data_IF_147715290909
#
_entry.id   IF_147715290909
#
_cell.length_a   1.000
_cell.length_b   1.000
_cell.length_c   1.000
_cell.angle_alpha   90.00
_cell.angle_beta   90.00
_cell.angle_gamma   90.00
#
_symmetry.space_group_name_H-M   'P 1'
#
loop_
_entity.id
_entity.type
_entity.pdbx_description
1 polymer ?
#
# COMPACT_ATOMS: atom_id res chain seq x y z
N UNK A 1 -2.47 -23.56 27.55
CA UNK A 1 -2.70 -23.01 26.77
C UNK A 1 -2.23 -21.74 27.54
N UNK A 2 -1.15 -21.13 26.60
CA UNK A 2 -0.32 -19.60 27.27
C UNK A 2 -0.71 -18.34 25.93
N UNK A 3 -1.33 -17.65 26.41
CA UNK A 3 -1.41 -15.80 25.88
C UNK A 3 -0.05 -15.55 25.72
N UNK A 4 0.57 -15.32 24.79
CA UNK A 4 1.75 -14.27 24.67
C UNK A 4 1.00 -12.55 24.05
N UNK A 5 1.23 -12.26 24.42
CA UNK A 5 0.96 -10.40 24.08
C UNK A 5 2.28 -10.06 24.06
N UNK A 6 2.61 -10.03 22.62
CA UNK A 6 3.88 -9.17 22.42
C UNK A 6 3.99 -7.94 22.00
N UNK A 7 4.67 -7.40 22.73
CA UNK A 7 5.04 -6.16 22.44
C UNK A 7 6.05 -5.45 21.47
N UNK A 8 6.18 -4.40 21.13
CA UNK A 8 7.16 -4.07 19.48
C UNK A 8 8.22 -4.82 19.53
N UNK A 9 8.88 -5.15 20.70
CA UNK A 9 10.04 -5.73 20.39
C UNK A 9 10.68 -6.98 20.99
N UNK A 10 11.55 -7.95 20.28
CA UNK A 10 11.90 -8.99 20.94
C UNK A 10 11.21 -9.94 20.90
N UNK A 11 10.74 -9.99 20.07
CA UNK A 11 8.97 -11.41 19.51
C UNK A 11 10.07 -12.65 19.20
N UNK A 12 10.80 -12.62 18.63
CA UNK A 12 11.65 -13.84 18.09
C UNK A 12 12.25 -14.58 19.04
N UNK A 13 12.91 -14.22 20.09
CA UNK A 13 13.46 -14.53 21.27
C UNK A 13 12.27 -15.22 22.30
N UNK A 14 11.54 -13.87 22.64
CA UNK A 14 10.14 -14.31 23.00
C UNK A 14 9.58 -16.14 23.32
N UNK A 15 9.33 -16.33 21.74
CA UNK A 15 8.71 -17.44 21.20
C UNK A 15 10.24 -18.72 21.25
N UNK A 16 11.25 -18.48 21.19
CA UNK A 16 12.23 -19.20 21.40
C UNK A 16 12.29 -19.40 23.16
N UNK A 17 12.19 -18.83 23.78
CA UNK A 17 11.99 -18.57 24.94
C UNK A 17 11.26 -19.83 25.77
N UNK A 18 9.76 -19.36 25.22
CA UNK A 18 8.28 -19.98 25.31
C UNK A 18 9.02 -21.72 24.81
N UNK A 19 9.17 -21.94 23.94
CA UNK A 19 9.65 -23.10 23.09
C UNK A 19 10.34 -23.92 24.39
N UNK A 20 11.47 -23.26 24.64
CA UNK A 20 12.56 -23.96 25.33
C UNK A 20 11.96 -24.21 26.78
N UNK A 21 10.98 -23.48 27.46
CA UNK A 21 10.43 -23.85 28.54
C UNK A 21 9.39 -24.58 28.78
N UNK A 22 8.79 -25.13 27.36
CA UNK A 22 7.94 -26.22 27.19
C UNK A 22 8.20 -27.81 26.46
N UNK A 23 9.29 -27.52 26.47
CA UNK A 23 9.66 -28.78 25.46
C UNK A 23 11.14 -29.78 26.41
N UNK A 24 11.25 -30.24 26.06
CA UNK A 24 12.31 -31.55 26.45
C UNK A 24 13.76 -31.26 25.55
N UNK A 25 14.53 -30.23 26.01
CA UNK A 25 15.69 -30.23 25.76
C UNK A 25 16.78 -31.30 24.99
N UNK A 26 16.69 -32.46 25.48
CA UNK A 26 18.04 -33.88 25.77
C UNK A 26 17.25 -34.23 24.46
N UNK A 27 15.87 -34.28 24.07
CA UNK A 27 15.31 -35.18 22.70
C UNK A 27 15.43 -33.84 21.50
N UNK A 28 15.45 -34.88 20.31
CA UNK A 28 16.03 -34.00 18.79
C UNK A 28 14.90 -33.73 18.45
N UNK A 29 14.35 -32.64 17.57
CA UNK A 29 13.16 -32.33 17.07
C UNK A 29 12.84 -31.73 15.44
N UNK A 30 11.91 -31.60 14.78
CA UNK A 30 11.86 -30.79 13.41
C UNK A 30 10.81 -29.58 14.57
N UNK A 31 11.24 -28.66 13.30
CA UNK A 31 11.13 -27.27 13.90
C UNK A 31 9.67 -27.72 12.07
N UNK A 32 8.23 -26.96 12.42
CA UNK A 32 7.86 -26.87 11.18
C UNK A 32 7.28 -25.43 11.65
N UNK A 33 7.56 -24.25 10.53
CA UNK A 33 6.92 -23.01 10.41
C UNK A 33 6.09 -22.89 9.54
N UNK A 34 4.83 -22.15 9.69
CA UNK A 34 3.67 -21.78 8.81
C UNK A 34 3.44 -20.23 8.76
N UNK A 35 4.06 -19.89 7.39
CA UNK A 35 4.12 -18.06 7.53
C UNK A 35 2.82 -18.31 6.20
N UNK A 36 2.23 -16.71 6.03
CA UNK A 36 1.46 -16.33 4.66
C UNK A 36 2.96 -15.19 4.15
N UNK A 37 3.84 -14.59 5.02
CA UNK A 37 5.11 -13.89 4.14
C UNK A 37 6.19 -13.97 5.02
N UNK A 38 6.94 -14.00 3.99
CA UNK A 38 8.47 -14.23 5.25
C UNK A 38 9.07 -13.02 4.89
N UNK A 39 10.46 -13.03 5.51
CA UNK A 39 11.46 -11.86 5.39
C UNK A 39 12.02 -12.06 4.09
N UNK A 40 12.40 -10.26 3.89
CA UNK A 40 12.86 -10.47 2.32
C UNK A 40 14.08 -10.89 2.51
N UNK A 41 14.78 -10.63 3.51
CA UNK A 41 16.38 -10.91 4.02
C UNK A 41 16.46 -12.08 4.83
N UNK A 42 16.79 -13.24 4.38
CA UNK A 42 16.86 -14.77 4.68
C UNK A 42 17.55 -15.00 5.75
N UNK A 43 19.19 -14.04 6.07
CA UNK A 43 19.62 -14.08 6.87
C UNK A 43 18.49 -13.71 8.41
N UNK A 44 17.81 -13.75 8.33
CA UNK A 44 16.81 -13.17 9.25
C UNK A 44 16.13 -14.30 10.36
N UNK A 45 16.49 -15.47 8.86
CA UNK A 45 15.53 -16.46 8.98
C UNK A 45 16.45 -17.55 9.49
N UNK A 46 17.58 -17.20 8.86
CA UNK A 46 18.83 -18.04 9.85
C UNK A 46 19.21 -17.96 10.56
N UNK A 47 19.74 -16.82 11.30
CA UNK A 47 19.54 -16.12 12.85
C UNK A 47 18.84 -16.50 13.43
N UNK A 48 17.51 -16.91 13.24
CA UNK A 48 16.34 -17.35 14.24
C UNK A 48 16.67 -19.00 14.37
N UNK A 49 16.87 -19.51 12.90
CA UNK A 49 17.02 -21.31 13.31
C UNK A 49 18.77 -21.16 14.40
N UNK A 50 19.69 -20.41 13.96
CA UNK A 50 20.71 -20.64 14.74
C UNK A 50 20.05 -20.33 16.39
N UNK A 51 19.44 -19.14 16.51
CA UNK A 51 18.83 -19.19 17.85
C UNK A 51 18.61 -19.96 18.54
N UNK A 52 17.32 -20.93 18.52
CA UNK A 52 16.51 -21.89 18.57
C UNK A 52 17.76 -23.07 18.85
N UNK A 53 18.46 -23.63 17.71
CA UNK A 53 18.99 -24.46 17.73
C UNK A 53 20.35 -24.34 19.13
N UNK A 54 20.84 -23.04 19.30
CA UNK A 54 20.97 -23.22 20.33
C UNK A 54 21.09 -23.59 21.72
N UNK A 55 19.82 -23.64 21.93
CA UNK A 55 19.27 -23.92 22.98
C UNK A 55 17.83 -25.45 23.06
N UNK A 56 17.75 -25.82 21.56
CA UNK A 56 16.82 -27.28 21.32
C UNK A 56 17.73 -27.92 20.37
N UNK A 57 17.91 -29.15 20.35
CA UNK A 57 18.41 -30.05 19.67
C UNK A 57 17.41 -29.85 18.10
N UNK A 58 17.90 -29.26 17.07
CA UNK A 58 16.98 -29.13 15.84
C UNK A 58 18.14 -30.68 15.08
N UNK A 59 17.16 -31.03 14.24
CA UNK A 59 17.73 -32.09 12.97
C UNK A 59 17.24 -31.59 11.88
N UNK A 60 16.16 -31.20 11.96
CA UNK A 60 15.07 -30.82 10.54
C UNK A 60 14.00 -29.62 10.62
N UNK A 61 13.95 -28.82 9.71
CA UNK A 61 13.27 -27.73 9.77
C UNK A 61 12.39 -27.34 8.26
N UNK A 62 11.23 -27.20 8.74
CA UNK A 62 10.52 -27.05 7.58
C UNK A 62 9.53 -25.81 7.75
N UNK A 63 9.54 -25.34 5.98
CA UNK A 63 9.35 -24.07 5.86
C UNK A 63 8.11 -23.93 4.86
N UNK A 64 6.74 -24.04 5.53
CA UNK A 64 5.19 -23.82 4.66
C UNK A 64 4.91 -22.39 4.68
N UNK A 65 5.17 -22.23 3.24
CA UNK A 65 5.01 -20.82 2.97
C UNK A 65 3.67 -20.21 1.48
N UNK A 66 2.94 -20.00 1.65
CA UNK A 66 2.18 -19.29 0.89
C UNK A 66 3.06 -19.29 -0.77
N UNK A 67 2.69 -19.79 -1.81
CA UNK A 67 3.58 -20.09 -3.15
C UNK A 67 3.49 -18.71 -4.15
N UNK A 68 2.66 -17.69 -3.54
CA UNK A 68 2.69 -16.23 -3.93
C UNK A 68 4.26 -15.80 -3.53
N UNK A 69 4.27 -16.40 -1.96
CA UNK A 69 5.43 -15.34 -1.47
C UNK A 69 6.89 -16.38 -1.52
N UNK A 70 6.66 -17.47 -2.12
CA UNK A 70 8.18 -17.89 -2.78
C UNK A 70 8.12 -17.85 -4.18
N UNK A 71 7.30 -17.51 -5.29
CA UNK A 71 7.46 -16.24 -6.55
C UNK A 71 7.96 -15.17 -6.16
N UNK A 72 7.30 -14.24 -5.04
CA UNK A 72 7.87 -12.93 -4.65
C UNK A 72 9.33 -12.84 -4.40
N UNK A 73 9.94 -13.86 -3.45
CA UNK A 73 11.41 -13.93 -3.02
C UNK A 73 12.22 -14.48 -4.58
N UNK A 74 11.05 -15.18 -4.88
CA UNK A 74 12.41 -16.28 -5.96
C UNK A 74 12.84 -17.55 -4.94
N UNK A 75 12.05 -18.21 -6.93
CA UNK A 75 12.71 -19.96 -6.30
C UNK A 75 13.82 -20.29 -6.13
N UNK A 76 14.77 -19.69 -6.93
CA UNK A 76 15.95 -20.13 -7.01
C UNK A 76 16.52 -19.51 -5.94
N UNK A 77 16.44 -18.38 -5.65
CA UNK A 77 17.03 -17.67 -4.23
C UNK A 77 16.58 -18.50 -3.01
N UNK A 78 15.56 -19.04 -2.79
CA UNK A 78 15.25 -20.16 -1.84
C UNK A 78 15.40 -21.48 -1.83
N UNK A 79 16.00 -22.03 -3.28
CA UNK A 79 16.71 -22.92 -3.30
C UNK A 79 18.19 -23.03 -3.03
N UNK A 80 18.80 -21.92 -3.25
CA UNK A 80 20.55 -21.85 -2.76
C UNK A 80 20.20 -22.04 -1.34
N UNK A 81 19.30 -20.89 -0.64
CA UNK A 81 19.27 -21.17 0.61
C UNK A 81 18.77 -22.46 1.61
N UNK A 82 17.88 -23.22 0.90
CA UNK A 82 17.65 -24.65 1.60
C UNK A 82 19.52 -25.32 1.26
N UNK A 83 19.67 -25.33 -0.15
CA UNK A 83 21.31 -26.03 -0.16
C UNK A 83 22.41 -25.23 1.14
N UNK A 84 21.93 -24.39 1.90
CA UNK A 84 23.59 -23.69 2.41
C UNK A 84 23.06 -24.25 3.23
N UNK A 85 22.00 -25.12 4.21
CA UNK A 85 21.82 -25.81 5.39
C UNK A 85 22.61 -27.69 5.21
N UNK A 86 23.00 -27.66 3.98
CA UNK A 86 22.88 -29.16 3.85
C UNK A 86 24.96 -28.94 5.05
N UNK A 87 25.27 -27.88 5.21
CA UNK A 87 26.67 -27.99 6.06
C UNK A 87 26.36 -27.78 7.24
N UNK A 88 25.03 -27.72 7.93
CA UNK A 88 24.47 -27.16 8.93
C UNK A 88 24.67 -28.41 9.92
N UNK A 89 24.16 -29.94 8.50
CA UNK A 89 23.70 -31.04 9.59
C UNK A 89 21.90 -30.97 10.24
N UNK A 90 21.41 -29.64 9.61
CA UNK A 90 19.89 -29.44 9.94
C UNK A 90 19.51 -30.09 8.37
N UNK A 91 18.62 -30.60 8.42
CA UNK A 91 17.97 -31.08 7.05
C UNK A 91 16.79 -29.36 7.30
N UNK A 92 16.61 -28.99 5.66
CA UNK A 92 15.95 -27.95 5.60
C UNK A 92 15.10 -28.14 4.59
N UNK A 93 13.74 -27.82 4.71
CA UNK A 93 12.77 -28.11 3.35
C UNK A 93 11.81 -26.83 3.27
N UNK A 94 11.92 -26.15 1.91
CA UNK A 94 11.07 -25.00 1.60
C UNK A 94 9.26 -25.96 1.12
N UNK A 95 8.09 -25.60 1.71
CA UNK A 95 6.67 -26.60 0.86
C UNK A 95 6.26 -25.38 0.54
N UNK A 96 5.85 -25.40 -0.80
CA UNK A 96 4.69 -24.01 -1.07
C UNK A 96 3.60 -24.71 -1.09
N UNK A 97 2.73 -23.80 -0.28
CA UNK A 97 1.33 -23.67 -0.26
C UNK A 97 0.50 -23.05 -1.18
N UNK A 98 0.11 -23.79 -2.55
CA UNK A 98 -0.82 -23.14 -3.62
C UNK A 98 -1.89 -23.53 -3.40
N UNK A 99 -2.91 -22.18 -2.77
CA UNK A 99 -4.15 -22.50 -2.76
C UNK A 99 -4.74 -21.48 -3.75
N UNK A 100 -6.38 -21.29 -4.06
CA UNK A 100 -6.62 -20.55 -5.06
C UNK A 100 -6.61 -18.97 -4.04
N UNK A 101 -7.29 -19.32 -2.77
CA UNK A 101 -7.23 -18.00 -1.57
C UNK A 101 -5.63 -17.65 -1.09
N UNK A 102 -5.22 -16.95 -0.05
CA UNK A 102 -4.34 -16.53 0.48
C UNK A 102 -4.04 -17.76 1.42
N UNK A 103 -2.96 -18.33 1.48
CA UNK A 103 -2.50 -19.39 2.92
C UNK A 103 -2.55 -18.41 3.96
N UNK A 104 -3.66 -18.56 4.98
CA UNK A 104 -3.28 -17.64 5.60
C UNK A 104 -2.74 -18.02 7.29
N UNK A 105 -2.36 -19.26 7.73
CA UNK A 105 -2.09 -19.66 8.40
C UNK A 105 -0.73 -19.52 9.08
N UNK A 106 -0.79 -19.13 10.26
CA UNK A 106 0.88 -18.64 11.03
C UNK A 106 1.43 -19.05 12.55
N UNK A 107 1.72 -20.32 11.95
CA UNK A 107 2.15 -21.41 13.29
C UNK A 107 3.58 -21.86 13.45
N UNK A 108 4.01 -22.52 14.54
CA UNK A 108 5.40 -22.31 14.84
C UNK A 108 5.63 -23.83 15.39
N UNK A 109 5.92 -24.92 15.27
CA UNK A 109 5.77 -26.04 15.67
C UNK A 109 6.75 -26.50 15.87
N UNK A 110 7.05 -27.49 17.03
CA UNK A 110 8.51 -28.26 17.31
C UNK A 110 8.05 -29.52 17.78
N UNK A 111 8.12 -30.65 16.98
CA UNK A 111 7.66 -32.02 17.92
C UNK A 111 9.21 -33.45 17.52
N UNK A 112 9.29 -33.60 18.72
CA UNK A 112 10.23 -34.69 19.22
C UNK A 112 10.23 -35.84 18.04
N UNK A 113 11.08 -36.57 18.03
CA UNK A 113 11.28 -38.04 16.79
C UNK A 113 10.43 -39.17 17.44
N UNK A 114 10.20 -38.93 18.70
CA UNK A 114 9.92 -39.88 19.40
C UNK A 114 8.73 -39.67 19.69
N UNK A 115 7.96 -38.20 19.61
CA UNK A 115 6.43 -37.89 19.60
C UNK A 115 5.61 -37.82 20.92
N UNK A 116 6.70 -37.70 22.01
CA UNK A 116 6.85 -37.63 23.03
C UNK A 116 6.47 -36.44 23.74
N UNK A 117 7.17 -35.44 23.25
CA UNK A 117 7.01 -33.67 23.82
C UNK A 117 6.83 -33.05 21.97
N UNK A 118 6.35 -31.95 22.17
CA UNK A 118 6.31 -30.94 21.67
C UNK A 118 5.36 -29.62 22.01
N UNK A 119 5.58 -29.00 21.35
CA UNK A 119 4.71 -27.26 21.31
C UNK A 119 4.57 -26.54 20.31
N UNK A 120 3.73 -25.91 20.54
CA UNK A 120 3.12 -25.85 19.11
C UNK A 120 2.31 -24.36 19.49
N UNK A 121 2.65 -22.47 18.61
CA UNK A 121 2.76 -22.07 19.12
C UNK A 121 1.46 -21.49 17.87
N UNK A 122 0.42 -20.69 17.27
CA UNK A 122 -0.39 -20.01 16.27
C UNK A 122 -0.97 -18.94 16.79
N UNK A 123 -0.62 -17.75 15.86
CA UNK A 123 -1.76 -16.41 16.09
C UNK A 123 -1.07 -15.59 14.82
N UNK A 124 -0.65 -14.57 15.05
CA UNK A 124 -0.99 -13.57 14.01
C UNK A 124 0.39 -13.34 13.64
N UNK A 125 1.65 -13.29 13.99
CA UNK A 125 2.80 -13.33 13.64
C UNK A 125 3.78 -14.04 12.35
N UNK A 126 3.86 -13.37 11.59
CA UNK A 126 3.99 -13.94 9.92
C UNK A 126 5.51 -13.97 10.57
N UNK A 127 6.32 -14.98 9.86
CA UNK A 127 7.73 -15.18 9.80
C UNK A 127 8.44 -14.39 9.08
N UNK A 128 8.36 -12.96 8.93
CA UNK A 128 8.91 -11.41 8.34
C UNK A 128 9.43 -10.42 9.10
N UNK A 129 9.72 -9.08 8.46
CA UNK A 129 10.66 -8.16 9.26
C UNK A 129 9.23 -7.34 10.51
N UNK A 130 8.41 -7.16 9.87
CA UNK A 130 6.93 -6.07 10.70
C UNK A 130 6.50 -6.98 11.74
N UNK A 131 6.32 -8.55 11.44
CA UNK A 131 5.84 -9.72 11.94
C UNK A 131 6.46 -10.57 12.89
N UNK A 132 7.44 -10.99 12.63
CA UNK A 132 8.75 -11.51 14.13
C UNK A 132 9.90 -10.89 14.13
N UNK A 133 10.59 -10.45 13.07
CA UNK A 133 11.71 -9.82 13.02
C UNK A 133 12.07 -8.70 13.82
N UNK A 134 11.38 -7.73 13.58
CA UNK A 134 11.13 -6.20 14.03
C UNK A 134 11.99 -6.02 15.36
N UNK A 135 13.21 -4.99 15.03
CA UNK A 135 13.99 -4.38 15.83
C UNK A 135 13.42 -3.30 16.19
N UNK A 136 12.80 -2.33 16.45
CA UNK A 136 12.50 -1.03 16.90
C UNK A 136 10.99 -0.39 16.27
N UNK A 137 10.07 0.62 16.92
CA UNK A 137 9.29 1.49 16.67
C UNK A 137 8.12 1.35 15.60
N UNK A 138 8.43 0.39 14.53
CA UNK A 138 7.37 0.01 13.46
C UNK A 138 7.35 -1.23 13.79
N UNK A 139 6.76 -1.99 14.69
CA UNK A 139 6.24 -3.30 14.70
C UNK A 139 5.09 -3.26 15.16
N UNK A 140 4.57 -4.13 14.10
CA UNK A 140 2.78 -5.03 14.86
C UNK A 140 2.66 -4.74 15.72
N UNK A 141 1.39 -5.06 16.74
CA UNK A 141 1.06 -5.76 18.12
C UNK A 141 0.84 -6.75 17.07
N UNK A 142 1.20 -8.25 17.89
CA UNK A 142 0.70 -9.79 17.46
C UNK A 142 0.56 -10.42 18.67
N UNK A 143 -0.26 -11.41 18.53
CA UNK A 143 -0.40 -12.49 19.38
C UNK A 143 -0.79 -13.82 19.22
N UNK A 144 0.16 -14.48 19.94
CA UNK A 144 0.25 -16.13 20.02
C UNK A 144 -0.48 -16.78 20.81
N UNK A 145 -0.69 -17.99 20.65
CA UNK A 145 -1.29 -19.12 21.74
C UNK A 145 -0.73 -20.09 21.56
N UNK A 146 0.26 -20.66 22.65
CA UNK A 146 1.09 -21.39 22.87
C UNK A 146 0.21 -22.75 24.10
N UNK A 147 0.24 -24.17 23.16
CA UNK A 147 0.32 -25.11 23.68
C UNK A 147 1.37 -26.14 24.05
N UNK A 148 1.25 -27.35 24.65
CA UNK A 148 2.98 -28.12 25.01
C UNK A 148 1.89 -29.48 24.89
N UNK A 149 0.86 -29.43 24.77
CA UNK A 149 -0.19 -30.82 24.80
C UNK A 149 0.64 -31.50 22.93
N UNK A 150 0.96 -32.64 23.27
CA UNK A 150 1.71 -33.01 22.43
C UNK A 150 0.20 -34.11 20.75
N UNK A 151 -0.40 -34.09 21.66
CA UNK A 151 -1.38 -35.23 20.72
C UNK A 151 -2.16 -33.67 19.74
N UNK A 152 -2.52 -32.49 20.35
CA UNK A 152 -2.95 -31.27 19.49
C UNK A 152 -1.62 -30.99 18.77
N UNK A 153 -0.10 -31.11 19.41
CA UNK A 153 1.11 -31.09 17.95
C UNK A 153 0.71 -31.38 17.05
N UNK A 154 0.60 -32.80 17.27
CA UNK A 154 0.57 -33.84 16.44
C UNK A 154 -0.85 -33.91 15.22
N UNK A 155 -2.15 -33.39 15.46
CA UNK A 155 -3.28 -33.43 15.06
C UNK A 155 -3.14 -32.22 14.01
N UNK A 156 -2.68 -31.12 14.91
CA UNK A 156 -2.24 -30.27 13.97
C UNK A 156 -1.35 -30.20 12.52
N UNK A 157 0.01 -31.05 13.10
CA UNK A 157 0.95 -31.00 11.98
C UNK A 157 0.13 -32.56 11.09
N UNK A 158 -0.70 -33.26 11.31
CA UNK A 158 -0.94 -34.67 10.45
C UNK A 158 -1.68 -33.90 9.68
N UNK A 159 -2.61 -32.43 9.51
CA UNK A 159 -3.22 -31.59 8.83
C UNK A 159 -2.50 -31.48 7.05
N UNK A 160 -1.06 -31.96 7.20
CA UNK A 160 0.09 -31.89 6.27
C UNK A 160 -0.78 -32.82 5.14
N UNK A 161 -1.17 -34.20 5.94
CA UNK A 161 -1.36 -35.22 4.98
C UNK A 161 -2.86 -34.65 4.59
N UNK A 162 -3.81 -34.08 4.90
CA UNK A 162 -5.03 -33.91 4.29
C UNK A 162 -5.31 -32.99 2.57
N UNK A 163 -3.80 -32.57 2.88
CA UNK A 163 -3.91 -31.43 1.32
C UNK A 163 -3.04 -31.46 0.62
N UNK A 164 -1.96 -32.61 0.59
CA UNK A 164 -0.67 -32.85 -0.10
C UNK A 164 -1.10 -32.25 -1.97
N UNK A 165 -2.05 -32.30 -2.48
CA UNK A 165 -2.07 -31.43 -3.45
C UNK A 165 -1.43 -30.00 -3.48
N UNK A 166 -2.19 -29.38 -2.47
CA UNK A 166 -1.80 -28.09 -2.14
C UNK A 166 -0.04 -27.83 -1.94
N UNK A 167 0.32 -28.66 -1.82
CA UNK A 167 2.08 -28.46 -1.17
C UNK A 167 2.86 -29.28 -2.24
N UNK A 168 3.61 -28.06 -2.67
CA UNK A 168 4.74 -28.11 -3.68
C UNK A 168 5.77 -27.97 -3.58
N UNK A 169 6.85 -28.64 -3.32
CA UNK A 169 8.07 -28.11 -3.22
C UNK A 169 8.19 -27.44 -4.45
N UNK A 170 9.87 -27.07 -3.64
CA UNK A 170 10.37 -26.39 -5.26
C UNK A 170 10.32 -25.73 -6.82
N UNK A 171 10.71 -27.64 -6.73
CA UNK A 171 10.84 -28.22 -7.83
C UNK A 171 9.33 -27.89 -8.78
N UNK A 172 8.73 -28.58 -8.65
CA UNK A 172 7.21 -28.58 -8.62
C UNK A 172 6.71 -26.83 -8.72
N UNK A 173 7.44 -26.12 -8.25
CA UNK A 173 6.74 -24.62 -8.80
C UNK A 173 7.62 -24.00 -9.85
N UNK A 174 8.39 -24.76 -10.41
CA UNK A 174 9.30 -24.39 -11.64
C UNK A 174 8.10 -23.90 -13.00
N UNK A 175 7.03 -24.84 -12.76
CA UNK A 175 5.85 -24.37 -13.87
C UNK A 175 5.77 -22.62 -13.54
N UNK A 176 5.77 -22.33 -12.13
CA UNK A 176 5.62 -21.08 -12.83
C UNK A 176 6.71 -19.73 -12.73
N UNK A 177 7.93 -20.50 -13.24
CA UNK A 177 9.06 -19.86 -13.33
C UNK A 177 8.30 -19.39 -15.11
N UNK A 178 7.50 -19.32 -15.52
CA UNK A 178 7.02 -18.66 -16.68
C UNK A 178 6.04 -17.10 -16.16
N UNK A 179 5.96 -16.39 -17.17
CA UNK A 179 5.36 -15.13 -16.50
C UNK A 179 3.51 -15.52 -16.36
N UNK A 180 3.41 -16.65 -15.34
CA UNK A 180 2.23 -17.12 -14.85
C UNK A 180 1.45 -16.21 -14.03
N UNK A 181 0.34 -16.88 -14.04
CA UNK A 181 -0.70 -15.90 -13.00
C UNK A 181 -0.19 -15.38 -12.04
N UNK A 182 0.39 -15.96 -10.95
CA UNK A 182 0.82 -15.99 -10.17
C UNK A 182 1.59 -14.85 -9.76
N UNK A 183 2.54 -14.79 -11.09
CA UNK A 183 3.98 -14.49 -11.01
C UNK A 183 3.58 -12.84 -11.51
N UNK A 184 2.30 -12.33 -12.36
CA UNK A 184 1.69 -11.38 -12.63
C UNK A 184 1.44 -10.72 -11.78
N UNK A 185 0.42 -11.39 -10.86
CA UNK A 185 0.22 -10.72 -9.70
C UNK A 185 0.97 -10.38 -8.67
N UNK A 186 2.29 -11.06 -8.21
CA UNK A 186 3.05 -10.61 -6.90
C UNK A 186 4.10 -9.66 -7.81
N UNK A 187 4.20 -9.48 -9.16
CA UNK A 187 4.66 -8.30 -9.79
C UNK A 187 3.83 -7.07 -9.07
N UNK A 188 2.76 -6.99 -9.80
CA UNK A 188 1.52 -5.79 -9.83
C UNK A 188 1.61 -5.45 -8.10
N UNK A 189 1.58 -6.33 -6.98
CA UNK A 189 1.86 -6.21 -6.00
C UNK A 189 3.24 -5.80 -5.14
N UNK A 190 4.12 -5.40 -5.87
CA UNK A 190 5.28 -4.39 -5.41
C UNK A 190 5.36 -3.37 -5.31
N UNK A 191 4.00 -2.52 -6.18
CA UNK A 191 3.58 -1.10 -5.93
C UNK A 191 2.12 -0.94 -5.42
N UNK A 192 2.28 0.03 -5.15
CA UNK A 192 0.85 0.97 -5.00
C UNK A 192 0.57 1.97 -6.32
N UNK A 193 -0.87 2.38 -6.53
CA UNK A 193 -1.09 2.98 -7.71
C UNK A 193 -1.39 4.66 -7.43
N UNK A 194 -0.69 5.44 -8.03
CA UNK A 194 -1.23 7.04 -7.12
C UNK A 194 -2.28 7.45 -8.66
N UNK A 195 -3.04 8.32 -7.61
CA UNK A 195 -3.74 9.12 -8.97
C UNK A 195 -4.15 10.48 -8.39
N UNK A 196 -4.52 11.24 -8.93
CA UNK A 196 -4.67 12.90 -8.93
C UNK A 196 -6.09 13.43 -9.31
N UNK A 197 -6.45 13.52 -8.02
CA UNK A 197 -7.80 14.26 -8.20
C UNK A 197 -7.66 15.97 -8.76
N UNK A 198 -8.74 15.90 -9.83
CA UNK A 198 -8.92 17.28 -10.47
C UNK A 198 -9.62 18.40 -9.40
N UNK A 199 -10.44 18.11 -8.88
CA UNK A 199 -11.18 19.08 -8.02
C UNK A 199 -10.46 19.68 -6.82
N UNK A 200 -10.86 21.03 -6.96
CA UNK A 200 -9.73 21.88 -5.93
C UNK A 200 -11.14 22.77 -4.95
N UNK A 201 -10.90 23.20 -3.93
CA UNK A 201 -11.30 23.96 -2.98
C UNK A 201 -11.93 24.95 -3.69
N UNK A 202 -10.86 26.04 -4.59
CA UNK A 202 -10.97 27.33 -5.98
C UNK A 202 -12.13 27.04 -6.92
N UNK A 203 -11.90 25.96 -7.15
CA UNK A 203 -13.10 25.32 -8.35
C UNK A 203 -14.72 24.94 -7.54
N UNK A 204 -14.79 24.27 -6.62
CA UNK A 204 -15.85 24.01 -5.71
C UNK A 204 -16.47 25.16 -4.97
N UNK A 205 -16.26 25.74 -4.26
CA UNK A 205 -16.37 27.81 -3.92
C UNK A 205 -16.69 28.59 -4.92
N UNK A 206 -16.12 28.20 -6.10
CA UNK A 206 -16.75 29.41 -6.85
C UNK A 206 -18.06 29.48 -7.37
N UNK A 207 -18.61 30.48 -7.33
CA UNK A 207 -20.23 31.10 -7.73
C UNK A 207 -20.14 30.93 -8.91
N UNK A 208 -21.45 30.21 -9.56
CA UNK A 208 -21.29 29.84 -11.05
C UNK A 208 -22.69 30.54 -11.45
N UNK A 209 -23.07 31.32 -12.77
CA UNK A 209 -24.25 31.50 -13.31
C UNK A 209 -24.78 31.35 -14.57
N UNK A 210 -25.76 30.62 -14.44
CA UNK A 210 -25.60 30.33 -16.58
C UNK A 210 -26.11 31.92 -16.81
N UNK A 211 -25.68 31.93 -18.29
CA UNK A 211 -25.65 33.04 -19.29
C UNK A 211 -26.88 33.17 -19.73
N UNK A 212 -27.57 34.35 -19.50
CA UNK A 212 -28.70 34.90 -20.40
C UNK A 212 -28.16 35.25 -22.18
N UNK A 213 -29.54 35.04 -23.31
CA UNK A 213 -28.76 35.42 -24.27
C UNK A 213 -28.34 36.86 -24.35
N UNK A 214 -28.55 37.80 -23.86
CA UNK A 214 -27.52 38.64 -23.82
C UNK A 214 -26.29 38.55 -23.20
N UNK A 215 -25.99 37.62 -22.08
CA UNK A 215 -24.62 37.59 -21.38
C UNK A 215 -23.86 36.58 -22.58
N UNK A 216 -24.08 35.76 -23.68
CA UNK A 216 -23.69 35.10 -24.52
C UNK A 216 -23.21 35.05 -25.46
N UNK A 217 -24.21 36.80 -26.14
CA UNK A 217 -23.45 37.76 -27.29
C UNK A 217 -22.17 38.56 -26.12
N UNK A 218 -22.20 38.93 -25.35
CA UNK A 218 -21.25 39.60 -24.64
C UNK A 218 -19.75 38.91 -24.00
N UNK A 219 -19.83 37.72 -24.36
CA UNK A 219 -18.75 36.28 -24.14
C UNK A 219 -17.55 37.12 -24.70
N UNK A 220 -17.26 37.79 -25.82
CA UNK A 220 -16.17 38.28 -26.94
C UNK A 220 -15.74 39.85 -26.08
N UNK A 221 -16.55 40.94 -25.66
CA UNK A 221 -16.32 41.94 -25.23
C UNK A 221 -15.38 42.49 -23.94
N UNK A 222 -14.85 41.26 -23.54
CA UNK A 222 -14.06 41.36 -21.90
C UNK A 222 -14.74 42.36 -20.89
N UNK A 223 -16.24 42.55 -21.16
CA UNK A 223 -16.68 43.35 -19.54
C UNK A 223 -16.95 41.91 -18.73
N UNK A 224 -16.90 40.89 -19.22
CA UNK A 224 -17.52 39.80 -17.53
C UNK A 224 -16.16 39.34 -17.08
N UNK A 225 -14.97 39.48 -18.12
CA UNK A 225 -13.44 39.22 -17.48
C UNK A 225 -13.15 40.44 -16.96
N UNK A 226 -13.76 41.76 -17.07
CA UNK A 226 -12.95 42.94 -16.31
C UNK A 226 -13.82 43.27 -14.99
N UNK A 227 -14.91 41.98 -14.77
CA UNK A 227 -15.51 42.15 -13.43
C UNK A 227 -15.13 40.81 -12.87
N UNK A 228 -14.21 40.20 -13.15
CA UNK A 228 -13.37 39.11 -12.56
C UNK A 228 -14.18 37.85 -12.90
N UNK A 229 -14.76 37.49 -13.72
CA UNK A 229 -15.58 36.37 -14.13
C UNK A 229 -15.01 35.43 -15.14
N UNK A 230 -14.72 34.40 -14.87
CA UNK A 230 -14.24 32.99 -15.97
C UNK A 230 -15.32 33.23 -16.82
N UNK A 231 -15.23 33.10 -17.93
CA UNK A 231 -16.78 32.96 -19.26
C UNK A 231 -16.56 31.50 -19.99
N UNK A 232 -17.70 30.59 -19.52
CA UNK A 232 -17.51 29.17 -20.52
C UNK A 232 -19.17 29.88 -21.92
N UNK A 233 -18.97 28.70 -22.45
CA UNK A 233 -19.78 28.79 -23.49
C UNK A 233 -21.24 29.13 -23.13
N UNK A 234 -21.97 28.51 -21.42
CA UNK A 234 -23.45 28.75 -21.58
C UNK A 234 -23.20 29.28 -19.97
N UNK A 235 -22.07 29.56 -19.02
CA UNK A 235 -21.65 29.56 -17.78
C UNK A 235 -20.74 30.49 -17.50
N UNK A 236 -20.88 31.34 -16.31
CA UNK A 236 -19.97 32.53 -15.96
C UNK A 236 -19.32 31.72 -14.44
N UNK A 237 -18.53 32.09 -14.14
CA UNK A 237 -18.01 31.68 -12.84
C UNK A 237 -16.84 32.80 -12.11
N UNK A 238 -16.82 33.31 -10.81
CA UNK A 238 -15.72 33.84 -10.43
C UNK A 238 -15.50 32.99 -8.73
N UNK A 239 -13.93 33.27 -8.45
CA UNK A 239 -13.76 33.01 -7.12
C UNK A 239 -13.70 34.29 -6.17
N UNK A 240 -13.84 33.79 -5.01
CA UNK A 240 -13.81 35.29 -4.05
C UNK A 240 -13.34 34.82 -3.07
N UNK A 241 -12.99 33.11 -2.60
CA UNK A 241 -12.39 33.06 -1.93
C UNK A 241 -11.08 32.73 -1.95
N UNK A 242 -9.86 32.75 -1.24
CA UNK A 242 -8.08 32.42 -1.37
C UNK A 242 -8.07 31.36 -0.20
N UNK A 243 -7.76 30.52 -1.29
CA UNK A 243 -7.57 29.09 -0.16
C UNK A 243 -6.28 28.53 -0.16
N UNK A 244 -5.01 29.61 -0.94
CA UNK A 244 -3.72 29.65 -0.44
C UNK A 244 -3.01 29.08 0.33
N UNK A 245 -3.87 29.80 1.66
CA UNK A 245 -3.10 29.76 2.91
C UNK A 245 -3.46 28.92 3.66
N UNK A 246 -4.41 28.22 3.60
CA UNK A 246 -5.05 26.48 4.17
C UNK A 246 -4.40 25.33 3.94
N UNK A 247 -3.55 25.26 2.78
CA UNK A 247 -3.39 23.59 2.36
C UNK A 247 -1.96 23.49 3.30
N UNK A 248 -1.49 22.36 3.24
CA UNK A 248 0.32 22.31 2.80
C UNK A 248 0.50 23.01 1.36
N UNK A 249 1.29 23.62 1.74
CA UNK A 249 2.06 24.86 0.35
C UNK A 249 1.45 24.19 -0.55
N UNK A 250 0.75 24.80 -1.70
CA UNK A 250 0.56 24.15 -3.11
C UNK A 250 1.08 23.43 -3.74
N UNK A 251 2.43 24.20 -3.69
CA UNK A 251 3.96 23.72 -4.28
C UNK A 251 4.51 22.84 -3.91
N UNK A 252 4.36 22.56 -2.66
CA UNK A 252 4.81 21.39 -2.20
C UNK A 252 4.18 20.04 -2.14
N UNK A 253 3.20 20.33 -2.49
CA UNK A 253 2.40 19.12 -2.82
C UNK A 253 2.04 18.50 -4.04
N UNK A 254 2.16 20.05 -5.15
CA UNK A 254 2.11 19.39 -6.63
C UNK A 254 3.92 18.59 -7.06
N UNK A 255 4.82 19.99 -6.66
CA UNK A 255 6.33 19.57 -6.54
C UNK A 255 6.50 17.81 -6.47
N UNK A 256 5.98 17.43 -5.10
CA UNK A 256 6.08 15.83 -4.76
C UNK A 256 5.36 14.79 -5.48
N UNK A 257 4.00 15.09 -5.64
CA UNK A 257 3.44 14.21 -6.87
C UNK A 257 4.07 14.26 -7.99
N UNK A 258 4.27 15.89 -8.74
CA UNK A 258 5.40 15.67 -9.70
C UNK A 258 6.94 14.84 -9.28
N UNK A 259 7.11 14.58 -8.44
CA UNK A 259 8.51 14.05 -8.09
C UNK A 259 8.09 12.30 -8.61
N UNK A 260 6.57 11.87 -7.47
CA UNK A 260 6.47 10.54 -7.51
C UNK A 260 6.34 9.89 -9.18
N UNK A 261 5.26 10.97 -9.84
CA UNK A 261 5.21 10.70 -11.38
C UNK A 261 6.30 10.79 -11.85
N UNK A 262 7.86 11.22 -11.85
CA UNK A 262 9.09 10.83 -12.44
C UNK A 262 9.43 9.40 -11.99
N UNK A 263 8.99 9.24 -10.84
CA UNK A 263 9.75 7.62 -10.18
C UNK A 263 8.94 6.71 -10.24
N UNK A 264 7.80 6.87 -10.56
CA UNK A 264 6.65 5.58 -11.16
C UNK A 264 6.15 5.16 -12.74
N UNK A 265 5.39 4.31 -12.82
CA UNK A 265 5.18 4.10 -14.18
C UNK A 265 3.64 4.45 -14.65
N UNK A 266 3.52 4.92 -15.87
CA UNK A 266 1.96 5.57 -16.02
C UNK A 266 0.88 4.22 -16.62
N UNK A 267 0.08 3.86 -16.06
CA UNK A 267 -0.95 2.85 -16.50
C UNK A 267 -2.49 3.21 -16.27
N UNK A 268 -2.99 2.28 -16.87
CA UNK A 268 -4.69 3.05 -17.23
C UNK A 268 -5.06 2.49 -15.69
N UNK A 269 -4.58 2.25 -14.74
CA UNK A 269 -5.24 2.31 -13.19
C UNK A 269 -4.43 3.39 -12.39
N UNK A 270 -3.27 4.58 -13.03
CA UNK A 270 -2.41 5.52 -12.40
C UNK A 270 -1.48 5.02 -12.74
N UNK A 271 -0.61 6.17 -11.57
CA UNK A 271 1.00 5.76 -11.88
C UNK A 271 1.35 5.19 -10.69
N UNK A 272 1.55 3.48 -11.06
CA UNK A 272 2.24 2.69 -10.09
C UNK A 272 3.49 2.86 -10.21
N UNK A 273 3.72 2.77 -8.52
CA UNK A 273 5.08 3.06 -7.49
C UNK A 273 5.41 2.00 -7.00
N UNK A 274 6.90 1.82 -6.73
CA UNK A 274 7.32 0.57 -6.20
C UNK A 274 7.16 0.79 -4.54
N UNK A 275 7.06 -0.18 -3.53
CA UNK A 275 6.37 -0.07 -2.31
C UNK A 275 7.65 0.46 -1.56
N UNK A 276 8.87 0.51 -2.37
CA UNK A 276 10.37 1.17 -1.35
C UNK A 276 10.28 2.33 -1.49
N UNK A 277 9.65 3.04 -2.95
CA UNK A 277 9.53 4.32 -3.06
C UNK A 277 8.47 5.51 -2.10
N UNK A 278 7.63 4.70 -1.52
CA UNK A 278 6.06 5.34 -0.68
C UNK A 278 6.19 5.34 0.60
N UNK A 279 7.42 5.60 1.15
CA UNK A 279 8.24 5.94 2.28
C UNK A 279 7.48 6.97 2.77
N UNK A 280 6.47 7.86 4.51
CA UNK A 280 6.22 8.95 4.50
C UNK A 280 5.32 9.16 3.56
N UNK A 281 4.47 8.52 2.96
CA UNK A 281 2.82 9.36 2.33
C UNK A 281 1.72 8.65 3.53
N UNK A 282 1.85 8.34 4.65
CA UNK A 282 1.06 7.61 5.06
C UNK A 282 0.37 8.45 6.67
N UNK A 283 0.27 9.55 6.25
CA UNK A 283 -0.45 10.44 7.68
C UNK A 283 -1.68 10.51 7.14
N UNK A 284 -2.40 9.75 7.71
CA UNK A 284 -3.60 9.51 7.93
C UNK A 284 -4.21 10.93 8.57
N UNK A 285 -4.86 11.78 7.61
CA UNK A 285 -5.46 13.08 7.96
C UNK A 285 -6.68 13.00 8.46
N UNK A 286 -6.67 13.07 9.69
CA UNK A 286 -8.28 13.53 9.80
C UNK A 286 -9.15 14.86 9.55
N UNK A 287 -10.19 14.14 8.98
CA UNK A 287 -11.38 14.99 7.90
C UNK A 287 -12.28 15.80 8.90
N UNK A 288 -12.22 15.67 10.12
CA UNK A 288 -12.86 16.67 11.28
C UNK A 288 -11.74 17.75 11.29
N UNK A 289 -10.36 17.62 11.48
CA UNK A 289 -9.53 18.69 11.53
C UNK A 289 -9.45 19.30 10.25
N UNK A 290 -9.34 18.80 9.19
CA UNK A 290 -9.32 19.37 7.80
C UNK A 290 -10.67 20.38 7.60
N UNK A 291 -11.96 20.05 8.34
CA UNK A 291 -13.18 20.87 7.97
C UNK A 291 -12.85 21.99 8.54
N UNK A 292 -12.77 21.86 10.54
CA UNK A 292 -12.39 23.02 11.05
C UNK A 292 -11.71 24.14 10.36
N UNK A 293 -10.28 23.77 10.16
CA UNK A 293 -9.74 24.62 9.13
C UNK A 293 -10.24 25.37 8.00
N UNK A 294 -10.83 24.74 7.41
CA UNK A 294 -11.47 25.02 5.93
C UNK A 294 -12.46 26.16 6.57
N UNK A 295 -13.42 26.07 7.22
CA UNK A 295 -14.83 26.62 8.12
C UNK A 295 -14.56 27.29 8.56
N UNK A 296 -12.73 27.83 9.61
CA UNK A 296 -12.32 28.69 10.28
C UNK A 296 -11.95 29.79 8.84
N UNK A 297 -11.24 29.23 8.00
CA UNK A 297 -11.58 30.45 7.01
C UNK A 297 -12.16 30.96 5.66
N UNK A 298 -13.13 30.07 5.84
CA UNK A 298 -13.98 30.64 4.41
C UNK A 298 -15.27 31.43 5.79
N UNK A 299 -14.95 31.33 6.56
CA UNK A 299 -16.40 32.46 8.02
C UNK A 299 -15.16 33.54 8.06
N UNK A 300 -13.76 33.69 8.18
CA UNK A 300 -13.15 35.03 8.02
C UNK A 300 -13.34 35.59 7.34
N UNK A 301 -12.97 35.00 5.52
CA UNK A 301 -13.24 35.27 4.30
C UNK A 301 -14.28 36.17 4.01
N UNK A 302 -15.46 35.00 4.32
CA UNK A 302 -17.41 35.71 4.06
C UNK A 302 -17.73 37.12 4.92
N UNK A 303 -17.40 36.84 5.78
CA UNK A 303 -17.17 38.24 6.10
C UNK A 303 -17.01 39.65 5.82
N UNK A 304 -15.76 39.80 5.06
CA UNK A 304 -15.27 40.68 4.46
C UNK A 304 -15.76 40.45 2.96
N UNK A 305 -16.40 39.61 2.49
CA UNK A 305 -16.44 39.13 1.45
C UNK A 305 -17.76 39.52 0.69
N UNK A 306 -18.79 39.60 1.72
CA UNK A 306 -20.32 39.68 1.64
C UNK A 306 -20.68 41.07 0.40
N UNK A 307 -20.04 42.04 1.42
CA UNK A 307 -20.70 43.01 -0.27
C UNK A 307 -20.26 43.09 -1.45
N UNK A 308 -19.21 42.71 -1.50
CA UNK A 308 -18.39 42.55 -2.91
C UNK A 308 -19.22 40.96 -3.41
N UNK A 309 -19.39 40.13 -3.51
CA UNK A 309 -20.16 38.79 -3.38
C UNK A 309 -21.90 39.61 -4.00
N UNK A 310 -22.17 40.31 -2.93
CA UNK A 310 -23.74 41.22 -3.41
C UNK A 310 -23.76 41.80 -4.88
N UNK A 311 -22.62 42.81 -4.58
CA UNK A 311 -22.51 43.65 -5.61
C UNK A 311 -21.98 43.46 -7.20
N UNK A 312 -21.68 42.27 -7.28
CA UNK A 312 -21.51 41.47 -8.24
C UNK A 312 -22.30 40.82 -8.36
N UNK A 313 -23.16 39.96 -7.78
CA UNK A 313 -24.69 39.35 -8.41
C UNK A 313 -25.52 40.26 -8.68
N UNK A 314 -26.11 41.71 -8.40
CA UNK A 314 -26.76 42.71 -8.41
C UNK A 314 -26.53 43.46 -9.73
N UNK A 315 -25.49 43.56 -10.06
CA UNK A 315 -24.95 44.23 -11.32
C UNK A 315 -24.84 42.77 -12.43
N UNK A 316 -24.62 42.10 -12.22
CA UNK A 316 -24.90 40.92 -13.38
C UNK A 316 -26.43 40.77 -13.12
N UNK A 317 -27.49 40.85 -12.92
CA UNK A 317 -28.37 40.92 -12.88
C UNK A 317 -29.40 42.31 -13.00
N UNK A 318 -29.02 43.47 -12.77
CA UNK A 318 -29.34 44.28 -13.68
C UNK A 318 -29.00 44.26 -15.20
N UNK A 319 -27.44 44.28 -15.12
CA UNK A 319 -26.97 44.28 -16.51
C UNK A 319 -27.58 43.38 -17.65
N UNK A 320 -28.25 42.43 -16.88
CA UNK A 320 -28.67 41.45 -17.61
C UNK A 320 -28.07 40.06 -17.94
N UNK A 321 -26.99 40.05 -17.63
CA UNK A 321 -26.05 38.86 -17.80
C UNK A 321 -26.12 37.15 -17.25
N UNK A 322 -27.22 37.24 -16.54
CA UNK A 322 -27.58 36.21 -15.99
C UNK A 322 -28.89 35.39 -16.35
N UNK A 323 -29.35 34.30 -16.54
CA UNK A 323 -30.48 33.49 -17.01
C UNK A 323 -31.71 33.99 -15.95
N UNK A 324 -33.23 33.76 -16.26
CA UNK A 324 -33.91 34.01 -15.07
C UNK A 324 -33.73 32.76 -14.25
N UNK A 325 -33.29 31.78 -14.44
CA UNK A 325 -33.47 30.26 -13.41
C UNK A 325 -32.38 31.02 -12.47
N UNK A 326 -31.39 31.96 -12.65
CA UNK A 326 -30.31 32.09 -12.02
C UNK A 326 -30.44 33.97 -10.75
N UNK A 327 -31.90 34.38 -11.04
CA UNK A 327 -32.43 35.93 -10.50
C UNK A 327 -32.59 35.80 -9.28
N UNK A 328 -33.15 34.56 -8.62
CA UNK A 328 -33.20 34.64 -7.41
C UNK A 328 -32.75 33.36 -6.58
N UNK A 329 -31.76 33.48 -7.06
CA UNK A 329 -29.80 32.73 -6.16
C UNK A 329 -30.08 33.86 -4.88
N UNK A 330 -29.52 33.25 -4.10
CA UNK A 330 -28.54 33.37 -3.06
C UNK A 330 -27.09 33.10 -3.10
N UNK A 331 -26.44 33.61 -3.21
CA UNK A 331 -25.16 33.89 -3.69
C UNK A 331 -24.32 33.40 -2.04
N UNK A 332 -24.03 33.58 -1.34
CA UNK A 332 -24.10 33.96 0.11
C UNK A 332 -24.56 32.40 0.87
N UNK A 333 -25.86 32.76 0.58
CA UNK A 333 -26.40 30.92 0.83
C UNK A 333 -26.06 29.99 0.07
N UNK A 334 -26.06 29.61 -0.76
CA UNK A 334 -25.10 29.28 -2.24
C UNK A 334 -23.95 28.77 -1.49
N UNK A 335 -22.93 29.57 -0.87
CA UNK A 335 -21.94 29.02 -0.68
C UNK A 335 -21.41 28.02 1.23
N UNK A 336 -22.58 28.82 1.97
CA UNK A 336 -22.80 28.12 3.20
C UNK A 336 -23.24 27.29 3.01
N UNK A 337 -24.22 26.58 2.19
CA UNK A 337 -24.58 25.38 1.71
C UNK A 337 -23.58 24.71 1.15
N UNK A 338 -22.75 24.86 0.09
CA UNK A 338 -21.52 23.85 -0.13
C UNK A 338 -20.55 23.68 1.24
N UNK A 339 -20.02 24.58 1.68
CA UNK A 339 -19.62 24.69 3.38
C UNK A 339 -20.02 23.15 4.17
N UNK A 340 -21.51 23.72 4.39
CA UNK A 340 -22.39 22.84 5.01
C UNK A 340 -22.01 20.75 4.60
N UNK A 341 -22.08 21.31 3.33
CA UNK A 341 -22.56 19.71 2.38
C UNK A 341 -20.95 18.80 2.69
N UNK A 342 -20.12 19.76 3.00
CA UNK A 342 -18.42 18.85 2.82
C UNK A 342 -18.40 18.92 4.00
N UNK A 343 -19.10 18.97 5.38
CA UNK A 343 -19.34 18.45 6.65
C UNK A 343 -19.50 16.98 6.91
N UNK A 344 -20.42 16.71 5.81
CA UNK A 344 -20.97 15.26 5.82
C UNK A 344 -20.62 14.01 4.63
N UNK A 345 -19.38 15.24 3.74
CA UNK A 345 -18.83 14.45 2.86
C UNK A 345 -17.41 14.41 2.99
N UNK A 346 -16.84 13.52 4.12
CA UNK A 346 -15.97 13.48 4.34
C UNK A 346 -14.42 12.91 3.35
N UNK A 347 -15.54 12.53 2.43
CA UNK A 347 -13.94 11.82 1.05
C UNK A 347 -14.11 12.78 0.03
N UNK A 348 -14.95 13.60 -0.05
CA UNK A 348 -14.80 14.59 -1.26
C UNK A 348 -13.89 15.67 -0.24
N UNK A 349 -14.07 16.11 0.78
CA UNK A 349 -13.45 17.15 1.88
C UNK A 349 -11.83 16.64 1.81
N UNK A 350 -11.56 15.61 1.75
CA UNK A 350 -10.33 14.33 1.72
C UNK A 350 -9.34 14.88 0.19
N UNK A 351 -10.66 14.52 -0.90
CA UNK A 351 -9.81 14.59 -2.17
C UNK A 351 -9.47 15.91 -2.46
N UNK A 352 -10.19 16.35 -2.15
CA UNK A 352 -9.86 18.39 -2.73
C UNK A 352 -8.24 18.67 -1.63
N UNK A 353 -8.22 18.17 -0.71
CA UNK A 353 -6.89 18.40 0.14
C UNK A 353 -6.17 17.65 0.06
N UNK A 354 -5.64 16.53 -0.12
CA UNK A 354 -4.10 15.52 -0.43
C UNK A 354 -4.09 15.56 -1.87
N UNK A 355 -5.10 16.25 -2.85
CA UNK A 355 -4.64 16.27 -4.28
C UNK A 355 -4.74 15.03 -4.69
N UNK A 356 -3.89 14.16 -4.19
CA UNK A 356 -3.83 12.45 -4.75
C UNK A 356 -3.92 11.37 -3.76
N UNK A 357 -4.35 10.09 -4.10
CA UNK A 357 -4.66 8.85 -3.69
C UNK A 357 -3.62 8.30 -3.77
N UNK A 358 -2.88 6.98 -2.68
CA UNK A 358 -2.26 6.01 -3.45
C UNK A 358 -3.02 4.95 -2.64
N UNK A 359 -3.45 3.73 -3.37
CA UNK A 359 -4.02 2.82 -3.01
C UNK A 359 -3.66 1.26 -3.94
N UNK A 360 -3.73 0.37 -2.96
CA UNK A 360 -3.01 -1.05 -2.99
C UNK A 360 -3.49 -1.38 -4.76
N UNK A 361 -3.72 -2.78 -5.26
CA UNK A 361 -3.76 -2.83 -6.54
C UNK A 361 -5.30 -3.14 -6.16
N UNK A 362 -6.29 -3.08 -6.67
CA UNK A 362 -7.50 -3.41 -6.70
C UNK A 362 -8.71 -4.76 -6.95
N UNK A 363 -7.42 -5.38 -7.67
CA UNK A 363 -8.12 -6.83 -8.04
C UNK A 363 -7.56 -7.97 -7.17
N UNK A 364 -8.58 -8.67 -6.91
CA UNK A 364 -7.63 -9.81 -6.08
C UNK A 364 -7.37 -11.22 -6.99
N UNK A 365 -7.33 -12.37 -6.60
CA UNK A 365 -6.73 -13.32 -7.60
C UNK A 365 -8.02 -13.89 -8.40
N UNK A 366 -8.85 -13.70 -8.14
CA UNK A 366 -10.63 -14.30 -9.28
C UNK A 366 -10.17 -13.35 -10.54
N UNK A 367 -10.12 -12.24 -10.35
CA UNK A 367 -9.69 -11.30 -11.50
C UNK A 367 -8.45 -11.24 -12.84
N UNK A 368 -8.69 -12.83 -13.56
CA UNK A 368 -7.25 -12.95 -13.89
C UNK A 368 -7.22 -12.03 -15.32
N UNK A 369 -8.66 -11.57 -15.85
CA UNK A 369 -8.23 -10.76 -16.97
C UNK A 369 -8.36 -9.45 -17.31
N UNK A 370 -8.29 -8.42 -15.87
CA UNK A 370 -8.06 -7.36 -15.29
C UNK A 370 -6.50 -7.27 -14.59
N UNK A 371 -5.96 -8.29 -14.04
CA UNK A 371 -4.78 -8.63 -13.42
C UNK A 371 -3.97 -8.89 -14.86
N UNK A 372 -3.98 -9.74 -15.70
CA UNK A 372 -3.28 -10.10 -17.08
C UNK A 372 -2.95 -8.97 -17.96
N UNK A 373 -3.98 -7.98 -18.00
CA UNK A 373 -4.53 -6.89 -18.93
C UNK A 373 -3.34 -5.53 -18.34
N UNK A 374 -3.43 -5.04 -16.72
CA UNK A 374 -3.06 -4.41 -15.48
C UNK A 374 -1.19 -4.29 -15.69
N UNK A 375 -0.64 -5.97 -15.94
CA UNK A 375 0.60 -6.38 -15.86
C UNK A 375 0.94 -6.01 -17.33
N UNK A 376 0.40 -6.48 -18.45
CA UNK A 376 0.94 -6.12 -20.12
C UNK A 376 0.95 -4.70 -20.20
N UNK A 377 -0.05 -3.79 -19.46
CA UNK A 377 -0.14 -2.64 -19.98
C UNK A 377 1.20 -1.93 -18.97
N UNK A 378 1.62 -2.16 -17.55
CA UNK A 378 3.03 -1.94 -17.03
C UNK A 378 4.22 -2.43 -17.84
N UNK A 379 4.17 -3.53 -18.12
CA UNK A 379 5.44 -3.83 -18.88
C UNK A 379 5.68 -3.33 -20.01
N UNK A 380 4.61 -3.08 -21.13
CA UNK A 380 4.15 -2.38 -22.11
C UNK A 380 5.02 -0.51 -22.05
N UNK A 381 4.55 0.16 -20.87
CA UNK A 381 5.20 0.88 -20.50
C UNK A 381 6.26 1.14 -19.88
N UNK A 382 6.75 -0.14 -19.15
CA UNK A 382 7.89 -0.30 -18.59
C UNK A 382 9.03 -0.16 -20.01
N UNK A 383 8.88 -0.89 -20.88
CA UNK A 383 9.93 -1.25 -22.32
C UNK A 383 9.64 0.03 -22.95
N UNK A 384 8.47 0.85 -23.39
CA UNK A 384 8.71 1.82 -24.34
C UNK A 384 8.80 3.25 -24.23
N UNK A 385 9.38 3.07 -22.37
CA UNK A 385 9.91 4.85 -21.72
C UNK A 385 11.53 5.05 -22.25
N UNK A 386 11.30 5.99 -23.52
CA UNK A 386 12.88 6.25 -23.82
C UNK A 386 13.75 6.23 -22.63
N UNK A 387 13.73 7.31 -21.43
CA UNK A 387 14.59 7.53 -20.29
C UNK A 387 13.93 6.40 -19.24
N UNK A 388 14.44 5.03 -18.80
CA UNK A 388 14.01 3.99 -17.85
C UNK A 388 14.24 4.95 -16.71
N UNK A 389 13.47 5.19 -15.32
CA UNK A 389 13.73 5.05 -14.14
C UNK A 389 13.48 3.62 -13.22
N UNK A 390 14.47 4.20 -12.03
CA UNK A 390 14.59 3.03 -11.53
C UNK A 390 13.35 1.49 -11.41
N UNK A 391 12.20 2.50 -11.39
CA UNK A 391 10.89 1.31 -11.28
C UNK A 391 10.77 0.92 -12.73
N UNK A 392 11.16 1.39 -13.87
CA UNK A 392 10.92 0.58 -15.18
C UNK A 392 12.33 -0.43 -15.01
N UNK A 393 13.16 -0.45 -14.31
CA UNK A 393 14.55 -0.93 -14.87
C UNK A 393 13.89 -2.05 -14.24
N UNK A 394 14.07 -2.28 -12.33
CA UNK A 394 12.91 -2.82 -11.73
C UNK A 394 11.96 -4.05 -11.87
N UNK A 395 11.21 -3.44 -12.42
CA UNK A 395 10.24 -4.31 -13.73
C UNK A 395 10.66 -4.97 -14.30
N UNK A 396 11.59 -4.57 -15.36
CA UNK A 396 12.30 -5.46 -16.28
C UNK A 396 13.37 -6.31 -16.04
N UNK A 397 13.82 -5.87 -14.71
CA UNK A 397 15.16 -6.96 -14.16
C UNK A 397 13.74 -8.25 -13.48
N UNK A 398 13.14 -7.89 -12.76
CA UNK A 398 12.11 -8.50 -11.93
C UNK A 398 11.05 -9.83 -13.49
N UNK A 399 10.80 -8.64 -14.23
CA UNK A 399 10.46 -9.87 -15.45
C UNK A 399 11.58 -10.73 -16.09
N UNK A 400 13.11 -10.80 -15.72
CA UNK A 400 14.10 -11.37 -16.74
C UNK A 400 14.50 -12.10 -15.20
N UNK A 401 14.28 -11.66 -14.17
CA UNK A 401 14.79 -12.51 -13.36
C UNK A 401 13.56 -13.53 -12.82
N UNK A 402 12.67 -13.15 -13.16
CA UNK A 402 11.05 -14.17 -12.57
C UNK A 402 11.23 -13.62 -11.16
N UNK A 403 11.69 -12.68 -10.63
CA UNK A 403 11.78 -12.44 -8.99
C UNK A 403 11.02 -10.88 -8.83
N UNK A 404 9.75 -11.14 -8.24
CA UNK A 404 8.70 -9.59 -8.58
C UNK A 404 9.73 -8.76 -7.27
N UNK A 405 10.15 -9.06 -6.20
CA UNK A 405 11.35 -8.61 -5.66
C UNK A 405 12.43 -7.88 -5.85
N UNK A 406 12.66 -8.41 -6.84
CA UNK A 406 14.28 -7.04 -7.98
C UNK A 406 13.76 -6.33 -8.17
N UNK A 407 12.25 -5.59 -8.07
CA UNK A 407 11.58 -4.13 -8.04
C UNK A 407 11.77 -3.49 -6.89
N UNK A 408 12.27 -3.81 -5.69
CA UNK A 408 12.71 -3.12 -4.26
C UNK A 408 14.33 -3.55 -4.36
N UNK A 409 14.83 -4.54 -4.42
CA UNK A 409 16.60 -4.81 -4.87
C UNK A 409 16.90 -3.51 -5.89
N UNK A 410 16.38 -3.39 -6.92
CA UNK A 410 16.67 -2.15 -7.89
C UNK A 410 16.39 -0.97 -7.15
N UNK A 411 15.61 -0.54 -7.02
CA UNK A 411 15.24 0.66 -6.42
C UNK A 411 15.65 1.34 -5.39
N UNK A 412 16.17 0.83 -4.28
CA UNK A 412 16.74 0.78 -3.21
C UNK A 412 18.06 0.95 -3.52
N UNK A 413 18.52 0.24 -4.40
CA UNK A 413 20.56 0.77 -4.89
C UNK A 413 20.22 1.50 -5.56
N UNK A 414 19.40 2.43 -5.86
CA UNK A 414 19.57 3.60 -7.07
C UNK A 414 19.58 5.06 -6.70
N UNK A 415 18.59 4.79 -5.50
CA UNK A 415 18.57 6.23 -4.72
C UNK A 415 19.50 6.25 -3.80
N UNK A 416 20.28 5.39 -3.27
CA UNK A 416 21.36 5.44 -2.70
C UNK A 416 22.54 6.00 -3.44
N UNK A 417 22.99 5.78 -5.24
CA UNK A 417 23.79 6.74 -5.75
C UNK A 417 23.23 8.10 -6.29
N UNK A 418 21.82 8.33 -6.03
CA UNK A 418 21.24 9.69 -6.07
C UNK A 418 21.74 10.61 -4.94
N UNK A 419 21.77 10.49 -3.88
CA UNK A 419 21.76 10.71 -2.83
C UNK A 419 23.66 10.96 -2.57
N UNK A 420 24.20 10.62 -2.92
CA UNK A 420 25.81 10.38 -2.68
C UNK A 420 26.02 11.63 -4.00
N UNK A 421 25.72 11.76 -5.02
CA UNK A 421 25.89 13.25 -5.87
C UNK A 421 25.31 14.19 -6.00
N UNK A 422 24.50 14.50 -4.52
CA UNK A 422 23.40 15.60 -4.30
C UNK A 422 24.36 16.36 -3.05
N UNK A 423 25.45 15.60 -2.21
CA UNK A 423 26.47 16.38 -1.82
C UNK A 423 27.88 16.87 -2.23
N UNK A 424 27.32 16.92 -3.16
CA UNK A 424 28.74 17.64 -4.30
C UNK A 424 28.36 18.67 -5.27
#
# INVERSE_FOLDING_TARGET
>A
MEVFFNTAKGKSSRLIDAFRSNVDNRKKYQLSIFTCYLADDLAKVSNFIDEISSSIRLTDVKLYIDARECIRIGIEKLREFEESYADYNIGFEVTAIDTPNLFHSKAYALLSHDEQTGALAVGSANFSNAGLFAKRNNSNYETLLLTNDVETVKEFLSLQDINEKNFKNLEKLEEYKRESYSFKYALLQQGKFVHKWSETFNQYFAIRYKLSEKGKSEIGNDILKNLGFTVDAETISRQFFDFSSIKKNDEVDEQQFNSLLRRGIETFLGHWLPLSLLQGLDDEVDAEHIFEILSNNVGQQLEGLKQHITEAFEKLKNEGFIAETDLNKDPILELENKLNNLKDDQVKLSRMWDKFSVFDLPYDLSWEYEIGTLYDDLIAKAQSKKKKNAAAHGVLEAKYTLRPIAVSEHCVSHEQEDDVNSEE
#
